data_IF_063252439429
#
_entry.id   IF_063252439429
#
_cell.length_a   1.000
_cell.length_b   1.000
_cell.length_c   1.000
_cell.angle_alpha   90.00
_cell.angle_beta   90.00
_cell.angle_gamma   90.00
#
_symmetry.space_group_name_H-M   'P 1'
#
loop_
_entity.id
_entity.type
_entity.pdbx_description
1 polymer ?
#
# COMPACT_ATOMS: atom_id res chain seq x y z
N UNK A 1 68.34 -24.31 45.24
CA UNK A 1 67.29 -25.35 44.36
C UNK A 1 65.88 -25.27 45.47
N UNK A 2 65.71 -25.41 46.78
CA UNK A 2 64.48 -25.60 47.82
C UNK A 2 64.23 -24.17 47.71
N UNK A 3 64.82 -23.08 47.79
CA UNK A 3 64.42 -21.42 48.15
C UNK A 3 64.12 -20.99 46.72
N UNK A 4 64.44 -21.04 45.71
CA UNK A 4 64.11 -20.64 44.31
C UNK A 4 62.69 -21.07 44.21
N UNK A 5 62.56 -22.50 44.27
CA UNK A 5 61.17 -22.90 44.07
C UNK A 5 60.07 -22.53 44.92
N UNK A 6 60.22 -22.36 46.49
CA UNK A 6 59.83 -21.41 47.54
C UNK A 6 59.26 -19.92 46.71
N UNK A 7 60.21 -19.50 46.18
CA UNK A 7 59.90 -18.02 46.00
C UNK A 7 58.76 -17.82 44.25
N UNK A 8 59.36 -19.05 43.42
CA UNK A 8 58.18 -19.01 42.37
C UNK A 8 56.87 -19.26 42.78
N UNK A 9 56.69 -20.36 43.99
CA UNK A 9 55.52 -20.20 44.33
C UNK A 9 55.17 -19.50 44.91
N UNK A 10 55.78 -18.69 45.35
CA UNK A 10 55.07 -17.14 46.04
C UNK A 10 54.23 -16.70 45.06
N UNK A 11 55.31 -16.31 44.42
CA UNK A 11 54.81 -15.40 42.81
C UNK A 11 53.87 -16.11 42.15
N UNK A 12 53.30 -17.36 42.00
CA UNK A 12 52.77 -18.08 41.13
C UNK A 12 51.42 -17.43 42.04
N UNK A 13 51.33 -17.88 43.64
CA UNK A 13 50.70 -17.07 44.56
C UNK A 13 49.73 -16.05 44.11
N UNK A 14 50.92 -15.28 44.55
CA UNK A 14 50.14 -14.02 43.75
C UNK A 14 49.18 -13.56 42.60
N UNK A 15 49.86 -13.98 41.28
CA UNK A 15 49.33 -14.21 39.87
C UNK A 15 48.09 -14.79 40.12
N UNK A 16 47.87 -16.23 41.17
CA UNK A 16 46.51 -16.27 41.07
C UNK A 16 45.23 -15.81 41.94
N UNK A 17 45.63 -15.02 42.62
CA UNK A 17 45.26 -14.37 43.55
C UNK A 17 45.14 -12.83 42.55
N UNK A 18 45.69 -12.72 41.89
CA UNK A 18 45.33 -11.19 41.02
C UNK A 18 44.38 -11.83 40.00
N UNK A 19 44.39 -12.92 38.93
CA UNK A 19 43.42 -13.53 38.11
C UNK A 19 41.91 -14.02 38.85
N UNK A 20 42.41 -14.63 40.45
CA UNK A 20 40.76 -14.76 40.95
C UNK A 20 39.77 -13.22 40.81
N UNK A 21 40.60 -11.72 41.76
CA UNK A 21 40.40 -10.95 41.69
C UNK A 21 39.75 -10.44 39.93
N UNK A 22 40.35 -11.01 38.89
CA UNK A 22 39.60 -9.87 37.71
C UNK A 22 38.81 -10.84 37.11
N UNK A 23 38.77 -12.28 37.46
CA UNK A 23 37.55 -13.05 37.40
C UNK A 23 36.54 -12.99 38.15
N UNK A 24 36.38 -12.32 39.19
CA UNK A 24 35.52 -11.77 39.98
C UNK A 24 34.82 -10.47 39.26
N UNK A 25 35.43 -9.68 39.27
CA UNK A 25 35.46 -7.74 38.51
C UNK A 25 34.68 -8.52 37.31
N UNK A 26 34.75 -9.01 36.04
CA UNK A 26 34.76 -9.36 34.83
C UNK A 26 33.66 -10.26 34.92
N UNK A 27 33.02 -11.22 35.91
CA UNK A 27 31.62 -12.01 36.50
C UNK A 27 30.48 -10.88 36.89
N UNK A 28 30.78 -9.88 37.53
CA UNK A 28 30.02 -8.93 37.74
C UNK A 28 29.29 -8.03 36.85
N UNK A 29 30.63 -7.99 35.74
CA UNK A 29 30.26 -6.85 34.70
C UNK A 29 29.50 -7.64 33.48
N UNK A 30 29.89 -9.24 33.50
CA UNK A 30 28.91 -10.05 32.51
C UNK A 30 27.37 -9.81 33.28
N UNK A 31 27.09 -10.37 34.15
CA UNK A 31 26.04 -10.18 34.87
C UNK A 31 25.11 -9.10 34.77
N UNK A 32 25.84 -7.66 35.01
CA UNK A 32 25.65 -6.41 34.68
C UNK A 32 24.83 -6.22 32.57
N UNK A 33 25.95 -6.96 32.17
CA UNK A 33 25.43 -6.64 30.74
C UNK A 33 24.38 -7.77 30.68
N UNK A 34 24.07 -9.20 31.17
CA UNK A 34 23.17 -9.98 30.63
C UNK A 34 21.87 -9.68 31.18
N UNK A 35 21.75 -8.37 32.50
CA UNK A 35 20.71 -7.72 32.83
C UNK A 35 20.32 -6.86 31.96
N UNK A 36 21.18 -6.19 31.38
CA UNK A 36 20.99 -4.77 30.55
C UNK A 36 20.20 -5.52 29.01
N UNK A 37 21.10 -6.58 28.60
CA UNK A 37 20.43 -7.41 27.55
C UNK A 37 18.81 -7.87 27.28
N UNK A 38 18.94 -8.25 28.13
CA UNK A 38 17.42 -8.75 28.80
C UNK A 38 16.56 -7.54 28.91
N UNK A 39 16.98 -6.56 29.36
CA UNK A 39 15.69 -5.37 29.28
C UNK A 39 15.56 -4.68 27.98
N UNK A 40 16.99 -4.68 27.31
CA UNK A 40 16.70 -4.00 25.87
C UNK A 40 15.76 -4.85 24.95
N UNK A 41 16.27 -6.11 25.30
CA UNK A 41 15.32 -7.18 24.20
C UNK A 41 13.78 -6.61 24.59
N UNK A 42 13.57 -6.77 25.64
CA UNK A 42 12.05 -6.67 25.92
C UNK A 42 11.47 -5.39 25.57
N UNK A 43 12.31 -4.40 25.86
CA UNK A 43 12.09 -2.97 24.95
C UNK A 43 11.90 -3.01 23.70
N UNK A 44 12.43 -3.62 23.55
CA UNK A 44 13.03 -3.95 21.50
C UNK A 44 11.32 -4.68 21.54
N UNK A 45 11.33 -5.73 22.00
CA UNK A 45 9.77 -6.27 21.69
C UNK A 45 8.54 -5.56 21.63
N UNK A 46 8.32 -4.68 22.89
CA UNK A 46 7.48 -4.15 23.29
C UNK A 46 7.31 -3.17 22.00
N UNK A 47 8.19 -2.03 21.09
CA UNK A 47 8.65 -1.18 20.34
C UNK A 47 8.27 -1.88 19.13
N UNK A 48 8.48 -3.27 18.77
CA UNK A 48 8.15 -4.08 17.46
C UNK A 48 6.66 -4.03 17.61
N UNK A 49 5.80 -4.48 18.49
CA UNK A 49 4.68 -4.39 18.43
C UNK A 49 3.97 -3.01 17.97
N UNK A 50 4.10 -2.27 19.06
CA UNK A 50 3.79 -0.78 18.90
C UNK A 50 3.97 -0.42 17.21
N UNK A 51 4.69 -0.23 17.13
CA UNK A 51 5.35 -0.38 15.53
C UNK A 51 4.18 -0.97 14.28
N UNK A 52 3.99 -2.47 14.86
CA UNK A 52 3.02 -3.32 13.48
C UNK A 52 1.79 -3.08 13.94
N UNK A 53 1.16 -2.56 15.43
CA UNK A 53 0.31 -1.48 14.83
C UNK A 53 -0.36 -0.25 14.98
N UNK A 54 0.88 0.67 14.93
CA UNK A 54 0.81 1.74 14.27
C UNK A 54 0.99 1.63 13.18
N UNK A 55 1.69 1.13 11.94
CA UNK A 55 1.82 0.62 10.98
C UNK A 55 0.20 -0.18 10.28
N UNK A 56 -0.52 -0.78 11.39
CA UNK A 56 -1.93 -1.32 11.17
C UNK A 56 -2.80 -0.39 10.70
N UNK A 57 -2.55 0.73 11.81
CA UNK A 57 -3.40 1.80 12.07
C UNK A 57 -3.28 2.88 11.06
N UNK A 58 -2.25 3.21 10.12
CA UNK A 58 -1.67 4.12 9.42
C UNK A 58 -2.34 3.92 8.24
N UNK A 59 -2.48 1.95 7.45
CA UNK A 59 -3.06 1.81 6.52
C UNK A 59 -4.53 1.91 6.36
N UNK A 60 -5.24 1.84 7.44
CA UNK A 60 -6.50 2.06 7.73
C UNK A 60 -6.89 3.47 7.67
N UNK A 61 -6.43 4.23 8.57
CA UNK A 61 -6.78 5.90 8.07
C UNK A 61 -6.27 6.17 6.48
N UNK A 62 -5.43 5.10 5.79
CA UNK A 62 -5.17 5.83 4.66
C UNK A 62 -6.32 5.31 3.73
N UNK A 63 -6.78 4.38 3.92
CA UNK A 63 -8.01 3.56 3.07
C UNK A 63 -9.37 4.68 3.64
N UNK A 64 -9.33 5.33 4.43
CA UNK A 64 -10.23 6.38 5.37
C UNK A 64 -10.67 7.39 4.55
N UNK A 65 -9.21 8.09 4.49
CA UNK A 65 -9.03 9.56 3.78
C UNK A 65 -8.97 9.02 2.57
N UNK A 66 -8.77 7.99 1.24
CA UNK A 66 -9.29 7.88 0.08
C UNK A 66 -10.29 7.70 -0.08
N UNK A 67 -11.23 6.79 0.60
CA UNK A 67 -12.77 6.74 0.87
C UNK A 67 -13.53 7.78 1.07
N UNK A 68 -13.27 8.51 2.15
CA UNK A 68 -13.79 10.57 2.16
C UNK A 68 -13.38 11.48 1.21
N UNK A 69 -12.48 10.82 0.21
CA UNK A 69 -11.87 12.22 -0.73
C UNK A 69 -12.86 11.91 -2.27
N UNK A 70 -12.71 10.09 -2.30
CA UNK A 70 -13.72 9.61 -3.57
C UNK A 70 -15.32 9.85 -3.34
N UNK A 71 -15.92 9.97 -1.78
CA UNK A 71 -17.08 9.94 -1.30
C UNK A 71 -17.32 12.12 -1.90
N UNK A 72 -16.51 12.52 -1.05
CA UNK A 72 -17.20 13.81 -2.08
C UNK A 72 -16.52 14.18 -3.31
N UNK A 73 -16.10 13.42 -4.12
CA UNK A 73 -16.02 13.71 -5.31
C UNK A 73 -16.78 13.13 -6.50
N UNK A 74 -17.65 12.07 -5.52
CA UNK A 74 -19.06 11.33 -6.13
C UNK A 74 -19.50 12.01 -7.47
N UNK A 75 -20.27 13.11 -7.16
CA UNK A 75 -20.97 13.98 -7.96
C UNK A 75 -20.41 14.81 -9.08
N UNK A 76 -19.05 14.80 -8.83
CA UNK A 76 -18.02 15.26 -9.88
C UNK A 76 -17.71 14.48 -10.71
N UNK A 77 -17.84 15.12 -11.95
CA UNK A 77 -17.27 14.75 -13.41
C UNK A 77 -16.60 15.11 -13.99
N UNK A 78 -15.24 14.15 -14.26
CA UNK A 78 -14.96 14.83 -15.18
C UNK A 78 -14.71 15.38 -16.28
N UNK A 79 -14.58 16.33 -17.24
CA UNK A 79 -14.60 16.16 -18.74
C UNK A 79 -13.51 16.56 -19.17
N UNK A 80 -12.66 15.90 -20.13
CA UNK A 80 -11.75 15.84 -21.03
C UNK A 80 -11.71 16.11 -22.10
N UNK A 81 -10.94 17.12 -22.84
CA UNK A 81 -10.80 17.48 -24.35
C UNK A 81 -11.45 18.81 -24.48
N UNK A 82 -11.81 19.65 -23.68
CA UNK A 82 -12.30 21.33 -23.82
C UNK A 82 -11.04 21.80 -24.06
N UNK A 83 -12.11 22.38 -25.19
CA UNK A 83 -10.62 24.01 -25.46
C UNK A 83 -11.01 25.40 -24.61
N UNK A 84 -9.56 25.38 -24.29
CA UNK A 84 -9.11 26.39 -23.04
C UNK A 84 -10.11 27.83 -23.74
N UNK A 85 -10.43 28.70 -23.08
CA UNK A 85 -10.82 30.13 -24.36
C UNK A 85 -12.46 29.72 -24.40
N UNK A 86 -13.09 29.00 -24.33
CA UNK A 86 -14.75 28.79 -24.77
C UNK A 86 -15.69 29.47 -23.34
N UNK A 87 -14.75 30.30 -22.35
CA UNK A 87 -15.69 30.84 -21.10
C UNK A 87 -16.36 31.86 -21.55
N UNK A 88 -17.63 31.95 -22.03
CA UNK A 88 -18.77 32.96 -22.03
C UNK A 88 -19.80 32.28 -21.25
N UNK A 89 -20.13 33.28 -20.12
CA UNK A 89 -20.70 33.79 -19.12
C UNK A 89 -22.29 32.85 -18.77
N UNK A 90 -22.12 31.64 -18.95
CA UNK A 90 -23.11 30.39 -18.60
C UNK A 90 -22.78 29.14 -18.74
N UNK A 91 -21.80 29.20 -17.53
CA UNK A 91 -21.37 27.77 -17.02
C UNK A 91 -22.49 26.39 -16.98
N UNK A 92 -23.44 27.33 -16.09
CA UNK A 92 -23.99 26.21 -15.77
C UNK A 92 -25.71 25.56 -16.76
N UNK A 93 -25.88 26.54 -17.87
CA UNK A 93 -26.81 26.23 -18.78
C UNK A 93 -25.44 25.10 -19.34
N UNK A 94 -24.57 25.56 -19.88
CA UNK A 94 -23.49 24.46 -20.67
C UNK A 94 -23.31 23.37 -19.59
N UNK A 95 -23.66 23.32 -18.26
CA UNK A 95 -23.10 22.09 -17.36
C UNK A 95 -24.46 20.99 -18.11
N UNK A 96 -24.98 21.54 -17.82
CA UNK A 96 -26.92 20.85 -18.10
C UNK A 96 -26.73 20.59 -19.51
N UNK A 97 -26.78 21.14 -20.70
CA UNK A 97 -26.37 21.01 -22.15
C UNK A 97 -25.60 20.02 -22.08
N UNK A 98 -24.37 19.77 -21.69
CA UNK A 98 -23.61 18.84 -22.02
C UNK A 98 -23.89 17.25 -20.88
N UNK A 99 -24.37 17.42 -20.24
CA UNK A 99 -25.14 16.07 -19.14
C UNK A 99 -26.29 15.50 -19.61
N UNK A 100 -27.10 16.38 -20.63
CA UNK A 100 -27.86 15.80 -21.52
C UNK A 100 -27.69 14.98 -22.72
N UNK A 101 -26.87 15.88 -23.25
CA UNK A 101 -25.97 14.64 -24.55
C UNK A 101 -25.36 13.91 -24.02
N UNK A 102 -24.53 13.43 -22.95
CA UNK A 102 -24.17 12.55 -22.43
C UNK A 102 -24.94 11.56 -22.14
N UNK A 103 -26.04 11.49 -21.65
CA UNK A 103 -27.30 10.43 -21.52
C UNK A 103 -27.74 10.03 -23.17
N UNK A 104 -27.88 10.88 -23.57
CA UNK A 104 -28.49 10.57 -25.01
C UNK A 104 -27.53 9.83 -26.26
N UNK A 105 -26.33 10.30 -26.67
CA UNK A 105 -25.48 9.81 -27.23
C UNK A 105 -24.56 9.68 -26.91
N UNK A 106 -23.77 8.83 -25.97
CA UNK A 106 -22.27 7.74 -25.14
C UNK A 106 -21.08 8.90 -26.22
N UNK A 107 -21.60 8.82 -27.32
CA UNK A 107 -19.87 9.49 -28.18
C UNK A 107 -20.27 11.26 -28.05
N UNK A 108 -19.99 11.62 -27.19
CA UNK A 108 -20.43 13.25 -27.42
C UNK A 108 -18.99 14.36 -27.88
N UNK A 109 -19.01 14.67 -28.91
CA UNK A 109 -17.94 15.36 -29.55
C UNK A 109 -18.61 17.02 -29.53
N UNK A 110 -17.17 17.83 -29.59
CA UNK A 110 -17.40 19.39 -28.89
C UNK A 110 -16.57 20.19 -30.08
N UNK A 111 -16.48 20.62 -30.89
CA UNK A 111 -16.12 21.80 -31.61
C UNK A 111 -15.09 20.45 -32.58
N UNK A 112 -15.28 19.16 -33.36
CA UNK A 112 -14.80 18.22 -33.77
C UNK A 112 -13.97 17.54 -33.41
N UNK A 113 -13.73 17.60 -31.50
CA UNK A 113 -12.72 16.78 -30.84
C UNK A 113 -13.62 16.26 -29.60
N UNK A 114 -13.76 14.36 -29.48
CA UNK A 114 -14.02 14.48 -28.25
C UNK A 114 -14.09 14.71 -26.96
N UNK A 115 -15.13 14.60 -26.06
CA UNK A 115 -14.95 14.63 -25.00
C UNK A 115 -15.26 13.35 -24.06
N UNK A 116 -14.47 12.93 -22.99
CA UNK A 116 -14.34 12.10 -22.21
C UNK A 116 -15.21 12.34 -20.72
N UNK A 117 -16.20 12.03 -20.48
CA UNK A 117 -16.65 11.77 -19.23
C UNK A 117 -16.36 10.90 -18.31
N UNK A 118 -15.44 11.07 -17.32
CA UNK A 118 -15.20 10.42 -15.77
C UNK A 118 -15.39 10.62 -14.40
N UNK A 119 -15.83 9.43 -14.10
CA UNK A 119 -15.88 10.24 -12.16
C UNK A 119 -14.26 10.31 -12.01
N UNK A 120 -14.65 11.85 -11.03
CA UNK A 120 -13.67 12.36 -10.41
C UNK A 120 -13.13 11.54 -9.28
N UNK A 121 -12.11 10.90 -9.32
CA UNK A 121 -12.03 10.12 -8.19
C UNK A 121 -10.26 10.63 -7.84
N UNK A 122 -9.39 9.48 -6.66
CA UNK A 122 -8.91 10.43 -6.02
C UNK A 122 -7.71 9.56 -7.07
N UNK A 123 -6.20 9.83 -6.77
CA UNK A 123 -5.40 9.41 -7.09
C UNK A 123 -5.01 8.16 -7.09
N UNK A 124 -5.22 7.39 -6.14
CA UNK A 124 -4.92 6.28 -5.29
C UNK A 124 -6.19 4.93 -6.15
N UNK A 125 -7.19 5.93 -6.17
CA UNK A 125 -8.42 5.00 -6.77
C UNK A 125 -8.11 5.01 -8.03
N UNK A 126 -7.78 6.06 -8.88
CA UNK A 126 -7.05 5.87 -10.19
C UNK A 126 -6.11 5.25 -10.64
N UNK A 127 -5.21 4.96 -9.80
CA UNK A 127 -3.11 4.28 -9.82
C UNK A 127 -4.26 2.75 -9.50
N UNK A 128 -5.01 2.67 -8.60
CA UNK A 128 -5.40 0.93 -8.27
C UNK A 128 -6.10 0.50 -9.36
N UNK A 129 -6.98 1.22 -9.95
CA UNK A 129 -7.65 0.69 -11.11
C UNK A 129 -7.06 0.97 -12.75
N UNK A 130 -5.83 1.87 -13.03
CA UNK A 130 -5.18 2.13 -14.36
C UNK A 130 -4.01 -0.01 -14.22
N UNK A 131 -3.89 -0.29 -12.88
CA UNK A 131 -3.76 -2.03 -13.17
C UNK A 131 -4.14 -2.76 -13.84
N UNK A 132 -5.64 -2.27 -13.91
CA UNK A 132 -6.84 -3.32 -14.93
C UNK A 132 -6.76 -2.94 -16.24
N UNK A 133 -5.64 -1.98 -16.75
CA UNK A 133 -5.57 -1.19 -18.17
C UNK A 133 -5.58 -2.41 -19.34
N UNK A 134 -4.67 -3.66 -18.62
CA UNK A 134 -4.35 -4.77 -19.77
C UNK A 134 -5.60 -5.63 -19.77
N UNK A 135 -5.60 -6.05 -18.85
CA UNK A 135 -7.16 -6.83 -18.98
C UNK A 135 -8.66 -6.03 -19.48
N UNK A 136 -9.03 -5.19 -18.99
CA UNK A 136 -10.22 -4.37 -19.79
C UNK A 136 -9.77 -4.36 -21.51
N UNK A 137 -8.46 -4.29 -21.98
CA UNK A 137 -8.33 -4.53 -23.31
C UNK A 137 -8.81 -5.57 -23.75
N UNK A 138 -8.27 -6.70 -23.22
CA UNK A 138 -8.52 -8.06 -23.48
C UNK A 138 -10.08 -8.31 -23.90
N UNK A 139 -10.94 -7.84 -22.24
CA UNK A 139 -12.21 -7.91 -22.36
C UNK A 139 -12.83 -7.28 -23.43
N UNK A 140 -12.83 -6.20 -23.75
CA UNK A 140 -12.78 -5.57 -24.82
C UNK A 140 -13.30 -6.17 -26.35
N UNK A 141 -12.18 -7.27 -26.31
CA UNK A 141 -12.13 -8.06 -27.49
C UNK A 141 -12.54 -8.97 -27.46
N UNK A 142 -13.42 -9.34 -26.50
CA UNK A 142 -13.55 -10.34 -26.44
C UNK A 142 -15.47 -10.46 -26.86
N UNK A 143 -15.71 -11.29 -27.30
CA UNK A 143 -17.83 -11.71 -27.55
C UNK A 143 -18.37 -11.95 -26.44
N UNK A 144 -19.23 -12.17 -25.99
CA UNK A 144 -20.57 -12.34 -24.86
C UNK A 144 -19.55 -12.68 -23.66
N UNK A 145 -18.44 -11.37 -23.77
CA UNK A 145 -18.30 -10.74 -21.83
C UNK A 145 -18.33 -9.40 -21.93
N UNK A 146 -18.98 -9.02 -20.40
CA UNK A 146 -19.50 -7.85 -20.07
C UNK A 146 -18.38 -7.40 -18.28
N UNK A 147 -17.82 -5.98 -18.82
CA UNK A 147 -16.81 -6.24 -17.44
C UNK A 147 -17.50 -5.17 -16.82
N UNK A 148 -17.39 -4.72 -15.51
CA UNK A 148 -17.32 -3.27 -14.49
C UNK A 148 -16.55 -3.29 -13.63
N UNK A 149 -15.96 -1.90 -13.58
CA UNK A 149 -15.28 -1.61 -12.15
C UNK A 149 -16.03 -1.16 -11.15
N UNK A 150 -16.13 -2.16 -10.35
CA UNK A 150 -16.61 -1.45 -9.26
C UNK A 150 -15.95 -0.73 -7.93
N UNK A 151 -16.03 0.15 -7.24
CA UNK A 151 -15.67 0.89 -6.11
C UNK A 151 -15.56 0.11 -4.96
N UNK A 152 -13.70 -0.02 -4.66
CA UNK A 152 -12.48 1.15 -5.20
C UNK A 152 -11.97 0.68 -6.56
N UNK A 153 -11.55 -0.75 -6.58
CA UNK A 153 -11.05 -1.40 -7.60
C UNK A 153 -11.20 -2.61 -8.17
N UNK A 154 -12.41 -3.47 -7.84
CA UNK A 154 -12.74 -4.54 -8.06
C UNK A 154 -13.61 -4.71 -9.45
N UNK A 155 -12.59 -5.66 -10.05
CA UNK A 155 -13.14 -5.82 -11.58
C UNK A 155 -13.97 -7.19 -11.37
N UNK A 156 -15.55 -6.38 -11.65
CA UNK A 156 -16.47 -7.69 -12.02
C UNK A 156 -16.13 -8.25 -13.59
N UNK A 157 -16.68 -9.08 -13.80
CA UNK A 157 -16.65 -10.06 -15.52
C UNK A 157 -17.35 -11.05 -15.26
N UNK A 158 -18.49 -10.47 -16.23
CA UNK A 158 -19.52 -11.54 -16.34
C UNK A 158 -19.80 -12.20 -17.63
N UNK A 159 -19.53 -13.42 -17.91
CA UNK A 159 -19.21 -14.45 -18.99
C UNK A 159 -20.33 -15.96 -18.83
N UNK A 160 -20.97 -16.01 -20.02
CA UNK A 160 -21.96 -17.04 -19.67
C UNK A 160 -22.54 -16.79 -18.47
N UNK A 161 -23.75 -15.77 -18.12
CA UNK A 161 -24.40 -15.61 -17.50
C UNK A 161 -23.61 -15.34 -15.67
N UNK A 162 -22.55 -15.95 -15.82
CA UNK A 162 -22.18 -16.27 -14.32
C UNK A 162 -20.68 -14.99 -14.17
N UNK A 163 -21.29 -14.05 -12.88
CA UNK A 163 -20.21 -12.86 -12.63
C UNK A 163 -19.22 -13.37 -11.31
N UNK A 164 -18.09 -13.05 -12.08
CA UNK A 164 -16.64 -13.38 -11.28
C UNK A 164 -16.10 -11.99 -10.89
N UNK A 165 -15.68 -11.61 -9.77
CA UNK A 165 -14.70 -10.43 -9.19
C UNK A 165 -13.83 -10.82 -8.59
N UNK A 166 -12.65 -9.64 -9.13
CA UNK A 166 -11.48 -9.91 -9.09
C UNK A 166 -10.72 -8.77 -8.60
N UNK A 167 -10.27 -9.01 -7.37
CA UNK A 167 -9.27 -7.46 -6.19
C UNK A 167 -8.36 -7.74 -6.91
N UNK A 168 -7.02 -8.50 -7.75
CA UNK A 168 -6.22 -8.65 -8.24
C UNK A 168 -6.00 -8.28 -9.83
N UNK A 169 -5.49 -8.03 -10.22
CA UNK A 169 -4.81 -8.28 -11.98
C UNK A 169 -4.68 -9.33 -12.47
N UNK A 170 -3.63 -10.01 -11.70
CA UNK A 170 -3.11 -11.19 -12.00
C UNK A 170 -4.48 -12.62 -11.80
N UNK A 171 -5.22 -12.32 -11.05
CA UNK A 171 -6.30 -13.06 -10.79
C UNK A 171 -7.38 -13.04 -12.32
N UNK A 172 -7.66 -11.88 -12.30
CA UNK A 172 -7.97 -11.53 -13.97
C UNK A 172 -7.77 -12.38 -14.53
N UNK A 173 -6.33 -11.78 -15.36
CA UNK A 173 -5.31 -11.86 -16.55
C UNK A 173 -5.67 -13.86 -16.32
N UNK A 174 -5.53 -14.51 -15.62
CA UNK A 174 -5.61 -16.35 -15.69
C UNK A 174 -7.02 -16.64 -16.01
N UNK A 175 -7.89 -15.76 -15.71
CA UNK A 175 -9.37 -16.19 -15.42
C UNK A 175 -9.65 -16.14 -17.09
N UNK A 176 -9.29 -14.63 -17.68
CA UNK A 176 -9.03 -14.85 -19.47
C UNK A 176 -8.59 -15.39 -19.96
N UNK A 177 -7.62 -15.69 -19.78
CA UNK A 177 -6.82 -16.66 -20.10
C UNK A 177 -7.58 -17.99 -19.83
N UNK A 178 -8.38 -18.79 -19.69
CA UNK A 178 -9.11 -19.76 -19.66
C UNK A 178 -10.66 -19.48 -20.17
N UNK A 179 -11.05 -18.12 -20.36
CA UNK A 179 -12.26 -17.92 -21.43
C UNK A 179 -12.21 -18.14 -22.70
N UNK A 180 -11.21 -19.00 -23.24
CA UNK A 180 -10.38 -19.03 -24.49
C UNK A 180 -11.40 -20.19 -25.51
#
# INVERSE_FOLDING_TARGET
MLQGIATDIGEMKEGLDSLQTTVQQLGGRITEAETRISTLEDGCNMREETVTQAVKTVAQLQDRVTYLEDAGRRNNVCIVGVLENSEKRDMDAARDAVLRAVREKGNVKWQGKRIYFTQDLSKDTVQKRKKYDEVKRRLRTMKDVSYAMLYPDTLKITANNKSRFFTTPAEAQTFISTLR
#
